data_IF_970559635157
#
_entry.id   IF_970559635157
#
_cell.length_a   1.000
_cell.length_b   1.000
_cell.length_c   1.000
_cell.angle_alpha   90.00
_cell.angle_beta   90.00
_cell.angle_gamma   90.00
#
_symmetry.space_group_name_H-M   'P 1'
#
loop_
_entity.id
_entity.type
_entity.pdbx_description
1 polymer ?
#
# COMPACT_ATOMS: atom_id res chain seq x y z
N UNK A 1 2.09 -9.28 -15.74
CA UNK A 1 1.68 -8.40 -15.48
C UNK A 1 2.99 -7.68 -15.75
N UNK A 2 3.22 -5.91 -16.62
CA UNK A 2 4.44 -5.40 -16.41
C UNK A 2 4.51 -4.37 -15.33
N UNK A 3 6.02 -4.18 -15.01
CA UNK A 3 6.02 -3.30 -13.93
C UNK A 3 5.23 -1.85 -13.44
N UNK A 4 4.30 -1.20 -15.18
CA UNK A 4 3.97 -0.12 -15.12
C UNK A 4 2.67 -0.74 -14.62
N UNK A 5 1.88 -1.77 -14.80
CA UNK A 5 1.01 -2.44 -14.58
C UNK A 5 0.70 -2.99 -13.39
N UNK A 6 1.35 -3.00 -12.27
CA UNK A 6 1.78 -3.52 -11.05
C UNK A 6 2.03 -2.23 -9.84
N UNK A 7 2.12 -1.17 -10.50
CA UNK A 7 2.77 0.21 -10.01
C UNK A 7 1.18 0.91 -9.91
N UNK A 8 0.33 1.16 -11.07
CA UNK A 8 -0.85 1.29 -11.17
C UNK A 8 -1.86 0.68 -10.24
N UNK A 9 -1.93 -0.82 -10.27
CA UNK A 9 -2.45 -1.77 -9.29
C UNK A 9 -2.17 -1.28 -7.79
N UNK A 10 -0.96 -1.00 -7.56
CA UNK A 10 -0.52 -0.80 -6.18
C UNK A 10 -1.09 0.91 -5.62
N UNK A 11 -0.87 1.62 -6.98
CA UNK A 11 -1.59 3.27 -6.63
C UNK A 11 -3.44 2.94 -6.48
N UNK A 12 -3.53 1.93 -7.18
CA UNK A 12 -5.58 1.68 -7.18
C UNK A 12 -6.06 1.73 -5.80
N UNK A 13 -5.03 0.41 -5.72
CA UNK A 13 -5.28 0.27 -3.81
C UNK A 13 -4.76 1.14 -3.13
N UNK A 14 -3.95 2.07 -3.04
CA UNK A 14 -3.81 3.25 -2.06
C UNK A 14 -4.83 3.87 -2.15
N UNK A 15 -4.90 4.34 -3.42
CA UNK A 15 -6.14 5.44 -3.26
C UNK A 15 -7.78 4.92 -2.59
N UNK A 16 -8.03 3.67 -2.93
CA UNK A 16 -9.20 3.05 -2.48
C UNK A 16 -8.98 3.04 -0.99
N UNK A 17 -8.09 2.25 -0.10
CA UNK A 17 -7.86 2.51 0.80
C UNK A 17 -7.56 3.77 1.72
N UNK A 18 -7.42 4.68 0.71
CA UNK A 18 -7.60 6.47 1.56
C UNK A 18 -8.42 6.85 1.02
N UNK A 19 -8.89 6.56 0.30
CA UNK A 19 -10.66 7.23 0.25
C UNK A 19 -11.63 7.37 1.29
N UNK A 20 -11.71 8.27 2.00
CA UNK A 20 -12.38 8.39 2.88
C UNK A 20 -14.16 8.19 2.72
N UNK A 21 -14.40 7.80 1.30
CA UNK A 21 -15.92 7.91 0.91
C UNK A 21 -15.46 5.79 1.02
N UNK A 22 -14.71 4.92 1.07
CA UNK A 22 -14.68 3.94 1.06
C UNK A 22 -14.54 3.17 2.53
N UNK A 23 -15.79 3.74 3.11
CA UNK A 23 -16.72 3.53 4.44
C UNK A 23 -16.49 2.09 4.89
N UNK A 24 -17.01 1.30 3.41
CA UNK A 24 -17.21 -0.11 3.86
C UNK A 24 -15.86 -1.17 4.34
N UNK A 25 -14.66 -0.77 3.54
CA UNK A 25 -13.51 -1.05 3.74
C UNK A 25 -12.47 -0.41 4.94
N UNK A 26 -12.79 0.67 4.86
CA UNK A 26 -11.72 1.31 5.94
C UNK A 26 -12.12 1.36 7.18
N UNK A 27 -13.49 1.52 7.26
CA UNK A 27 -14.21 1.66 8.74
C UNK A 27 -14.13 0.38 9.64
N UNK A 28 -14.01 -0.80 8.92
CA UNK A 28 -13.78 -1.99 9.99
C UNK A 28 -12.77 -2.15 10.17
N UNK A 29 -11.58 -1.75 9.05
CA UNK A 29 -9.68 -1.93 9.57
C UNK A 29 -9.61 -0.79 10.97
N UNK A 30 -10.26 0.75 10.39
CA UNK A 30 -9.83 1.29 11.65
C UNK A 30 -10.01 0.91 12.94
N UNK A 31 -11.36 0.30 13.13
CA UNK A 31 -11.90 -0.08 14.39
C UNK A 31 -11.32 -1.45 14.88
N UNK A 32 -10.20 -1.92 14.18
CA UNK A 32 -9.40 -3.07 14.98
C UNK A 32 -8.66 -2.34 15.78
N UNK A 33 -8.53 -2.76 17.00
CA UNK A 33 -7.40 -2.16 18.02
C UNK A 33 -6.18 -2.39 17.74
N UNK A 34 -5.80 -2.60 16.72
CA UNK A 34 -3.92 -3.36 17.13
C UNK A 34 -3.32 -1.93 16.92
N UNK A 35 -2.21 -2.37 18.17
CA UNK A 35 -1.03 -1.08 18.04
C UNK A 35 -1.18 -0.08 17.89
N UNK A 36 -2.57 0.74 19.25
CA UNK A 36 -2.53 1.56 19.21
C UNK A 36 -1.51 2.21 20.10
N UNK A 37 -1.29 4.04 19.85
CA UNK A 37 -0.38 4.94 20.15
C UNK A 37 -1.32 5.68 21.34
N UNK A 38 -0.31 6.04 22.04
CA UNK A 38 -0.44 7.22 23.43
C UNK A 38 -1.86 8.52 23.11
N UNK A 39 -1.87 8.36 21.05
CA UNK A 39 -2.93 9.71 20.97
C UNK A 39 -4.12 9.09 20.48
N UNK A 40 -4.19 7.37 20.74
CA UNK A 40 -5.26 6.79 20.65
C UNK A 40 -5.51 6.48 19.11
N UNK A 41 -4.39 6.77 18.41
CA UNK A 41 -4.63 5.69 17.08
C UNK A 41 -4.13 4.50 16.79
N UNK A 42 -4.92 4.09 15.90
CA UNK A 42 -4.44 2.44 15.56
C UNK A 42 -3.07 2.70 14.44
N UNK A 43 -3.09 1.26 14.55
CA UNK A 43 -1.69 0.88 13.42
C UNK A 43 -2.63 1.18 12.00
N UNK A 44 -3.88 1.04 11.86
CA UNK A 44 -4.55 1.18 10.52
C UNK A 44 -5.16 2.74 10.43
N UNK A 45 -5.33 3.33 11.14
CA UNK A 45 -5.48 5.12 11.34
C UNK A 45 -4.28 5.70 10.45
N UNK A 46 -2.90 5.38 11.24
CA UNK A 46 -1.83 5.67 10.85
C UNK A 46 -1.46 5.26 9.56
N UNK A 47 -1.54 4.02 9.00
CA UNK A 47 -1.15 3.67 8.05
C UNK A 47 -1.99 4.39 7.16
N UNK A 48 -3.70 3.98 6.88
CA UNK A 48 -3.96 4.91 5.57
C UNK A 48 -4.50 6.36 5.92
N UNK A 49 -3.90 7.01 6.77
CA UNK A 49 -3.52 8.55 6.42
C UNK A 49 -2.43 9.15 5.85
N UNK A 50 -1.44 8.22 5.64
CA UNK A 50 -0.03 8.22 4.62
C UNK A 50 0.27 8.00 3.48
N UNK A 51 0.25 7.97 2.49
CA UNK A 51 0.24 7.92 0.73
C UNK A 51 1.29 7.23 0.98
N UNK A 52 2.55 7.84 1.81
CA UNK A 52 3.53 6.19 1.44
C UNK A 52 3.59 5.16 2.21
N UNK A 53 2.80 5.26 3.76
CA UNK A 53 2.89 3.99 4.28
C UNK A 53 1.70 3.05 3.33
N UNK A 54 0.42 3.55 3.04
CA UNK A 54 -0.05 2.84 2.20
C UNK A 54 0.44 2.55 0.91
N UNK A 55 1.12 3.25 0.00
CA UNK A 55 1.99 2.87 -1.14
C UNK A 55 2.61 1.44 -1.03
N UNK A 56 3.02 1.91 0.48
CA UNK A 56 4.16 0.55 0.56
C UNK A 56 3.59 -0.87 0.90
N UNK A 57 2.56 -0.37 1.83
CA UNK A 57 1.71 -1.88 1.69
C UNK A 57 0.86 -2.27 0.86
N UNK A 58 0.46 -1.35 0.12
CA UNK A 58 -0.56 -1.70 -1.57
C UNK A 58 0.91 -2.13 -2.46
N UNK A 59 1.83 -2.18 -2.48
CA UNK A 59 3.10 -2.80 -3.20
C UNK A 59 3.45 -4.24 -2.68
N UNK A 60 3.37 -4.12 -1.20
CA UNK A 60 3.78 -5.57 -0.90
C UNK A 60 2.15 -6.18 -1.46
N UNK A 61 1.01 -6.16 -0.82
CA UNK A 61 0.00 -6.89 -1.06
C UNK A 61 -0.22 -6.71 -3.09
N UNK A 62 0.17 -6.14 -3.99
CA UNK A 62 0.22 -6.38 -5.68
C UNK A 62 1.32 -7.28 -5.80
N UNK A 63 2.78 -7.52 -4.77
CA UNK A 63 3.89 -8.31 -5.39
C UNK A 63 3.39 -9.48 -4.98
N UNK A 64 2.74 -9.79 -3.97
CA UNK A 64 2.82 -11.47 -3.49
C UNK A 64 1.58 -11.36 -3.99
N UNK A 65 0.38 -10.87 -4.82
CA UNK A 65 -0.77 -11.28 -5.59
C UNK A 65 0.11 -11.88 -7.04
N UNK A 66 0.57 -10.83 -7.23
CA UNK A 66 1.47 -11.19 -8.84
C UNK A 66 2.16 -12.50 -8.53
N UNK A 67 2.50 -12.52 -7.55
CA UNK A 67 3.60 -13.95 -7.59
C UNK A 67 3.65 -15.20 -6.64
N UNK A 68 2.03 -14.72 -6.35
CA UNK A 68 1.28 -15.81 -5.39
C UNK A 68 1.92 -17.09 -6.13
N UNK A 69 1.39 -17.49 -7.40
CA UNK A 69 1.43 -18.57 -8.20
C UNK A 69 3.02 -19.38 -7.82
N UNK A 70 4.20 -18.76 -7.50
CA UNK A 70 5.29 -18.84 -7.78
C UNK A 70 5.82 -18.96 -6.48
N UNK A 71 4.83 -18.88 -5.48
CA UNK A 71 5.36 -19.26 -4.22
C UNK A 71 5.59 -20.31 -3.44
N UNK A 72 6.81 -20.79 -3.77
CA UNK A 72 7.11 -22.43 -3.54
C UNK A 72 7.17 -22.83 -1.66
N UNK A 73 7.27 -23.73 -0.82
CA UNK A 73 7.78 -23.76 0.37
C UNK A 73 8.53 -22.81 0.98
N UNK A 74 10.14 -22.60 -0.05
CA UNK A 74 10.93 -22.22 0.37
C UNK A 74 11.02 -20.66 -0.70
N UNK A 75 11.22 -19.62 -0.18
CA UNK A 75 11.12 -18.21 -0.43
C UNK A 75 12.77 -17.90 -0.87
N UNK A 76 13.33 -17.81 -2.51
CA UNK A 76 14.66 -17.63 -2.52
C UNK A 76 14.79 -16.44 -2.09
N UNK A 77 15.92 -15.51 -1.58
CA UNK A 77 16.26 -14.22 -1.48
C UNK A 77 15.87 -12.75 -2.49
N UNK A 78 16.17 -13.46 -3.76
CA UNK A 78 15.75 -12.98 -4.73
C UNK A 78 14.14 -12.40 -4.75
N UNK A 79 13.36 -13.21 -4.22
CA UNK A 79 11.94 -12.65 -4.46
C UNK A 79 11.53 -12.02 -2.99
N UNK A 80 12.55 -11.86 -2.09
CA UNK A 80 12.25 -11.06 -0.91
C UNK A 80 12.89 -9.60 -1.36
N UNK A 81 13.73 -9.73 -1.85
CA UNK A 81 14.74 -8.54 -1.96
C UNK A 81 13.82 -7.83 -3.46
N UNK A 82 13.47 -8.74 -4.23
CA UNK A 82 11.89 -7.99 -5.46
C UNK A 82 10.99 -7.42 -4.69
N UNK A 83 10.51 -8.38 -3.49
CA UNK A 83 9.23 -7.83 -2.87
C UNK A 83 9.56 -5.99 -2.04
N UNK A 84 10.76 -6.76 -1.58
CA UNK A 84 10.86 -5.39 -0.87
C UNK A 84 11.31 -3.50 -1.56
N UNK A 85 12.22 -4.15 -2.45
CA UNK A 85 12.65 -3.11 -3.91
C UNK A 85 11.22 -3.02 -4.27
N UNK A 86 10.05 -3.73 -4.78
CA UNK A 86 8.90 -3.05 -5.47
C UNK A 86 7.91 -2.20 -4.13
N UNK A 87 8.11 -2.33 -2.84
CA UNK A 87 7.27 -1.80 -1.90
C UNK A 87 7.65 -0.75 -1.60
N UNK A 88 9.31 -0.21 -1.64
CA UNK A 88 9.27 1.00 -1.57
C UNK A 88 9.49 1.68 -3.04
N UNK A 89 9.83 1.11 -4.29
CA UNK A 89 8.84 1.56 -5.44
C UNK A 89 7.60 2.21 -5.37
N UNK A 90 6.71 1.32 -5.03
CA UNK A 90 5.03 1.38 -5.04
C UNK A 90 4.83 2.97 -3.70
N UNK A 91 6.19 3.25 -2.81
CA UNK A 91 5.26 4.03 -1.90
C UNK A 91 5.58 5.52 -2.58
N UNK A 92 7.16 5.07 -3.08
CA UNK A 92 8.01 6.88 -3.84
C UNK A 92 6.58 6.95 -5.16
N UNK A 93 6.25 5.90 -5.66
CA UNK A 93 5.25 6.06 -6.69
C UNK A 93 3.99 6.89 -6.58
N UNK A 94 3.42 6.36 -5.26
CA UNK A 94 2.35 6.63 -4.66
C UNK A 94 2.19 7.87 -4.46
N UNK A 95 3.15 8.16 -3.28
CA UNK A 95 3.30 10.04 -2.86
C UNK A 95 3.73 10.76 -4.10
N UNK A 96 4.74 10.40 -4.95
CA UNK A 96 4.95 11.51 -6.71
C UNK A 96 3.90 11.69 -7.20
N UNK A 97 2.72 10.66 -7.34
CA UNK A 97 1.54 10.77 -7.88
C UNK A 97 0.29 11.94 -7.02
N UNK A 98 0.08 11.39 -5.37
CA UNK A 98 -0.71 12.00 -4.87
C UNK A 98 -0.17 13.83 -4.69
N UNK A 99 1.41 13.55 -4.92
CA UNK A 99 1.78 14.90 -4.14
C UNK A 99 1.50 15.92 -5.75
N UNK A 100 1.56 15.67 -7.14
CA UNK A 100 1.55 16.25 -8.44
C UNK A 100 0.24 16.36 -7.96
N UNK A 101 -1.06 15.54 -7.82
CA UNK A 101 -2.28 15.76 -8.07
C UNK A 101 -2.52 16.63 -7.19
N UNK A 102 -2.00 16.84 -6.14
CA UNK A 102 -2.85 17.78 -4.90
C UNK A 102 -1.84 19.56 -5.91
N UNK A 103 -0.95 19.03 -6.38
CA UNK A 103 -0.13 20.65 -7.02
C UNK A 103 -0.78 21.00 -7.88
N UNK A 104 -1.60 19.90 -8.73
CA UNK A 104 -2.66 20.32 -9.97
C UNK A 104 -3.84 20.85 -9.36
N UNK A 105 -3.99 20.44 -8.20
CA UNK A 105 -5.82 20.79 -7.76
C UNK A 105 -5.83 22.08 -7.60
N UNK A 106 -4.71 22.80 -6.78
CA UNK A 106 -4.61 23.71 -6.65
C UNK A 106 -4.55 24.04 -4.46
#
# INVERSE_FOLDING_TARGET
>A
MHLIEMILTAYGLCFALMNDKATLITSPLRMLPLFKDDAGLTFFDRMLRCPYCTGFHAGWLTWIGYNWPLFSTELALGQVLGAILFALASSASCYLIDTTAQKLEG
#
